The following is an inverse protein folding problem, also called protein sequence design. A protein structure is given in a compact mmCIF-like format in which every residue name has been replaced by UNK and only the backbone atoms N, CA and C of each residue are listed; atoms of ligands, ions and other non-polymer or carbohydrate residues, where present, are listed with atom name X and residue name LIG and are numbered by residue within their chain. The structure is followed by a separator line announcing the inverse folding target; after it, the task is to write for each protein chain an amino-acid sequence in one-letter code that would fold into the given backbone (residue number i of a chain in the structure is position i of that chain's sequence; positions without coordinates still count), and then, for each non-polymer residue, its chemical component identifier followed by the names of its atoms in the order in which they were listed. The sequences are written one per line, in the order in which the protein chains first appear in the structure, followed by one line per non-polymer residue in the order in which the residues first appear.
data_IF_734836227928
#
_entry.id   IF_734836227928
#
_cell.length_a   1.000
_cell.length_b   1.000
_cell.length_c   1.000
_cell.angle_alpha   90.00
_cell.angle_beta   90.00
_cell.angle_gamma   90.00
#
_symmetry.space_group_name_H-M   'P 1'
#
loop_
_entity.id
_entity.type
_entity.pdbx_description
1 polymer ?
#
# COMPACT_ATOMS: atom_id res chain seq x y z
N UNK A 1 -16.96 -30.26 18.41
CA UNK A 1 -16.59 -28.71 17.39
C UNK A 1 -14.76 -28.98 17.92
N UNK A 2 -14.19 -28.96 16.61
CA UNK A 2 -12.50 -29.26 16.84
C UNK A 2 -12.29 -27.75 16.64
N UNK A 3 -12.21 -26.80 18.13
CA UNK A 3 -11.07 -25.48 18.07
C UNK A 3 -10.42 -25.96 17.23
N UNK A 4 -10.39 -25.53 15.96
CA UNK A 4 -9.21 -25.30 15.52
C UNK A 4 -7.86 -24.12 15.71
N UNK A 5 -6.48 -24.92 16.32
CA UNK A 5 -5.55 -24.39 17.06
C UNK A 5 -5.11 -23.40 16.25
N UNK A 6 -5.13 -22.10 16.71
CA UNK A 6 -4.67 -20.45 16.41
C UNK A 6 -2.91 -21.17 16.26
N UNK A 7 -2.83 -20.87 14.96
CA UNK A 7 -1.14 -20.92 14.25
C UNK A 7 -0.42 -19.61 14.50
N UNK A 8 0.82 -19.69 14.63
CA UNK A 8 1.47 -18.50 15.38
C UNK A 8 1.85 -17.29 14.55
N UNK A 9 1.28 -17.78 12.98
CA UNK A 9 1.01 -16.44 12.04
C UNK A 9 0.05 -15.51 12.74
N UNK A 10 -1.40 -16.42 12.97
CA UNK A 10 -2.60 -15.66 13.21
C UNK A 10 -2.34 -15.07 14.78
N UNK A 11 -1.54 -14.98 15.74
CA UNK A 11 -1.31 -14.68 16.80
C UNK A 11 -0.79 -13.24 17.21
N UNK A 12 -1.95 -12.15 17.12
CA UNK A 12 -1.05 -10.96 16.93
C UNK A 12 -0.73 -10.19 18.70
N UNK A 13 0.19 -11.15 19.11
CA UNK A 13 1.18 -11.27 20.36
C UNK A 13 1.99 -11.62 19.89
N UNK A 14 2.51 -12.44 18.80
CA UNK A 14 3.63 -11.93 18.71
C UNK A 14 4.40 -11.15 17.46
N UNK A 15 5.46 -10.79 17.42
CA UNK A 15 5.94 -9.71 16.13
C UNK A 15 5.62 -9.84 14.85
N UNK A 16 5.89 -9.12 13.60
CA UNK A 16 5.18 -9.22 12.52
C UNK A 16 6.54 -9.97 12.26
N UNK A 17 7.40 -10.13 12.05
CA UNK A 17 8.48 -11.47 11.88
C UNK A 17 8.40 -12.41 12.04
N UNK A 18 7.97 -12.73 13.54
CA UNK A 18 7.76 -14.25 13.87
C UNK A 18 6.41 -14.77 12.75
N UNK A 19 5.43 -13.97 12.76
CA UNK A 19 4.46 -14.37 12.19
C UNK A 19 4.77 -14.79 10.75
N UNK A 20 5.37 -13.49 10.49
CA UNK A 20 5.98 -14.00 8.72
C UNK A 20 6.97 -14.99 8.67
N UNK A 21 7.72 -15.49 9.52
CA UNK A 21 8.54 -16.65 9.49
C UNK A 21 7.88 -17.24 9.13
N UNK A 22 6.56 -18.02 10.39
CA UNK A 22 5.83 -19.11 10.07
C UNK A 22 4.92 -19.12 9.12
N UNK A 23 4.82 -17.99 8.46
CA UNK A 23 3.66 -17.95 7.52
C UNK A 23 4.45 -18.41 6.32
N UNK A 24 5.10 -18.31 5.86
CA UNK A 24 6.35 -18.53 5.17
C UNK A 24 7.02 -19.97 5.25
N UNK A 25 7.51 -20.55 5.99
CA UNK A 25 7.39 -21.93 6.26
C UNK A 25 6.37 -22.89 5.96
N UNK A 26 5.21 -21.96 6.19
CA UNK A 26 4.20 -22.81 5.69
C UNK A 26 3.72 -22.93 4.24
N UNK A 27 3.98 -22.28 3.34
CA UNK A 27 4.01 -22.16 2.10
C UNK A 27 4.62 -22.89 1.26
N UNK A 28 4.00 -23.54 0.32
CA UNK A 28 4.68 -24.36 -0.42
C UNK A 28 5.63 -23.51 -2.09
N UNK A 29 6.64 -24.05 -2.73
CA UNK A 29 7.78 -23.22 -3.34
C UNK A 29 6.97 -22.24 -4.24
N UNK A 30 5.37 -23.06 -5.53
CA UNK A 30 4.43 -22.70 -6.00
C UNK A 30 3.88 -21.43 -5.39
N UNK A 31 3.54 -21.73 -4.14
CA UNK A 31 2.43 -20.57 -3.75
C UNK A 31 3.49 -19.58 -3.39
N UNK A 32 4.95 -19.37 -2.46
CA UNK A 32 5.89 -18.63 -2.69
C UNK A 32 5.91 -17.68 -4.08
N UNK A 33 6.58 -18.54 -5.14
CA UNK A 33 6.24 -17.97 -6.45
C UNK A 33 5.19 -16.99 -6.72
N UNK A 34 4.40 -17.30 -6.35
CA UNK A 34 3.02 -16.76 -6.87
C UNK A 34 2.94 -15.33 -6.01
N UNK A 35 3.34 -15.36 -5.13
CA UNK A 35 3.56 -14.37 -3.73
C UNK A 35 4.61 -12.94 -4.74
N UNK A 36 5.57 -13.69 -5.12
CA UNK A 36 6.24 -12.35 -5.63
C UNK A 36 6.05 -11.41 -6.69
N UNK A 37 4.94 -11.24 -7.25
CA UNK A 37 4.43 -10.53 -7.97
C UNK A 37 3.46 -9.57 -7.09
N UNK A 38 3.36 -8.31 -7.65
CA UNK A 38 2.32 -6.84 -7.17
C UNK A 38 0.96 -7.85 -6.90
N UNK A 39 0.39 -8.37 -7.94
CA UNK A 39 -0.77 -9.06 -7.62
C UNK A 39 -0.80 -10.61 -7.04
N UNK A 40 -0.73 -10.52 -5.46
CA UNK A 40 -0.69 -11.57 -4.37
C UNK A 40 -1.98 -12.58 -5.01
N UNK A 41 -2.02 -13.65 -5.37
CA UNK A 41 -2.97 -14.12 -4.87
C UNK A 41 -3.92 -14.72 -3.25
N UNK A 42 -5.17 -15.01 -3.41
CA UNK A 42 -5.01 -15.55 -2.44
C UNK A 42 -4.82 -16.77 -1.96
N UNK A 43 -4.21 -17.50 -0.53
CA UNK A 43 -4.09 -18.74 -0.38
C UNK A 43 -4.95 -19.24 0.52
N UNK A 44 -6.03 -20.29 0.12
CA UNK A 44 -7.32 -20.35 0.77
C UNK A 44 -7.03 -21.21 1.76
N UNK A 45 -5.93 -21.87 2.09
CA UNK A 45 -5.78 -23.33 2.75
C UNK A 45 -5.25 -22.73 4.02
N UNK A 46 -4.69 -21.42 3.63
CA UNK A 46 -3.69 -20.65 4.80
C UNK A 46 -4.86 -19.86 5.27
N UNK A 47 -5.96 -19.07 4.63
CA UNK A 47 -7.10 -18.16 4.71
C UNK A 47 -6.06 -16.72 4.39
N UNK A 48 -4.97 -16.63 3.98
CA UNK A 48 -4.26 -15.32 3.20
C UNK A 48 -5.30 -14.87 2.49
N UNK A 49 -6.12 -13.91 2.16
CA UNK A 49 -6.97 -12.96 1.52
C UNK A 49 -5.70 -12.10 0.40
N UNK A 50 -6.56 -12.20 -1.33
CA UNK A 50 -5.99 -11.88 -2.55
C UNK A 50 -5.27 -10.50 -1.91
N UNK A 51 -4.36 -10.12 -1.86
CA UNK A 51 -3.67 -8.43 -1.89
C UNK A 51 -2.50 -8.26 -3.09
N UNK A 52 -3.22 -6.69 -3.56
CA UNK A 52 -2.28 -5.88 -4.81
C UNK A 52 -1.39 -4.85 -4.56
N UNK A 53 -0.17 -5.27 -4.53
CA UNK A 53 0.91 -3.91 -3.88
C UNK A 53 0.92 -2.17 -4.89
N UNK A 54 0.24 -2.61 -5.89
CA UNK A 54 0.74 -1.98 -6.36
C UNK A 54 -1.12 -0.77 -6.36
N UNK A 55 -0.47 0.37 -5.43
CA UNK A 55 -1.75 1.47 -5.34
C UNK A 55 -0.89 2.67 -5.28
N UNK A 56 -1.26 3.92 -5.65
CA UNK A 56 -0.94 5.01 -5.99
C UNK A 56 -1.70 6.02 -5.01
N UNK A 57 -1.01 7.48 -4.42
CA UNK A 57 -1.41 7.94 -4.19
C UNK A 57 -0.43 9.59 -3.70
N UNK A 58 0.38 9.99 -5.15
CA UNK A 58 1.38 10.82 -5.12
C UNK A 58 1.04 12.15 -4.73
N UNK A 59 -0.32 12.39 -5.34
CA UNK A 59 -1.15 13.58 -4.41
C UNK A 59 -2.09 13.62 -4.47
N UNK A 60 -3.03 12.54 -3.47
CA UNK A 60 -3.96 11.72 -3.19
C UNK A 60 -4.25 10.83 -3.79
N UNK A 61 -5.33 9.92 -3.32
CA UNK A 61 -5.88 8.13 -4.12
C UNK A 61 -5.55 8.13 -5.19
N UNK A 62 -5.25 7.46 -6.13
CA UNK A 62 -5.62 7.40 -7.52
C UNK A 62 -6.17 6.03 -7.91
N UNK A 63 -7.00 6.18 -8.94
CA UNK A 63 -7.66 4.98 -9.63
C UNK A 63 -8.63 4.30 -8.96
N UNK A 64 -9.20 4.88 -8.01
CA UNK A 64 -9.91 4.08 -6.78
C UNK A 64 -11.18 5.03 -6.52
N UNK A 65 -11.83 5.22 -7.65
CA UNK A 65 -12.91 6.33 -7.82
C UNK A 65 -12.41 7.73 -7.26
N UNK A 66 -14.14 8.51 -7.25
CA UNK A 66 -13.38 9.64 -6.52
C UNK A 66 -13.12 9.78 -5.26
N UNK A 67 -11.25 10.46 -5.37
CA UNK A 67 -10.94 11.08 -4.06
C UNK A 67 -10.38 12.56 -3.91
N UNK A 68 -10.38 13.37 -3.00
CA UNK A 68 -8.72 14.41 -2.36
C UNK A 68 -7.69 13.93 -3.50
N UNK A 69 -7.97 15.51 -4.82
CA UNK A 69 -6.45 15.47 -5.53
C UNK A 69 -6.32 17.18 -4.98
N UNK A 70 -5.06 16.40 -4.23
CA UNK A 70 -4.09 17.84 -4.03
C UNK A 70 -3.14 18.41 -4.70
N UNK A 71 -2.52 19.16 -4.81
CA UNK A 71 -1.36 19.79 -5.93
C UNK A 71 -0.76 18.71 -6.18
N UNK A 72 0.11 18.73 -6.96
CA UNK A 72 1.29 17.82 -7.22
C UNK A 72 2.59 17.81 -6.31
N UNK A 73 3.44 17.09 -6.20
CA UNK A 73 4.37 16.90 -5.09
C UNK A 73 5.40 17.96 -5.16
N UNK A 74 5.80 18.60 -6.37
CA UNK A 74 6.60 19.87 -6.40
C UNK A 74 6.01 21.59 -6.07
N UNK A 75 4.12 21.13 -6.14
CA UNK A 75 3.61 22.60 -5.96
C UNK A 75 3.75 22.35 -4.24
N UNK A 76 3.20 21.28 -3.44
CA UNK A 76 3.28 20.95 -1.77
C UNK A 76 4.54 21.46 -1.63
N UNK A 77 5.81 21.09 -2.37
CA UNK A 77 6.82 21.46 -1.83
C UNK A 77 7.37 23.38 -1.95
N UNK A 78 7.17 23.74 -2.93
CA UNK A 78 6.72 25.24 -3.00
C UNK A 78 6.24 25.73 -1.81
N UNK A 79 5.80 25.04 -0.93
CA UNK A 79 4.61 25.97 0.14
C UNK A 79 6.23 26.09 1.37
N UNK A 80 7.21 25.33 1.40
CA UNK A 80 7.98 25.03 2.47
C UNK A 80 7.76 24.96 3.64
N UNK A 81 6.37 23.98 3.86
CA UNK A 81 5.66 23.60 5.13
C UNK A 81 5.22 22.09 5.39
N UNK A 82 6.82 21.52 5.39
CA UNK A 82 6.50 20.16 6.06
C UNK A 82 5.55 19.41 6.76
N UNK A 83 4.75 20.16 7.56
CA UNK A 83 3.56 20.39 8.48
C UNK A 83 2.41 20.21 7.57
N UNK A 84 2.55 21.09 6.71
CA UNK A 84 1.31 20.85 5.33
C UNK A 84 1.88 19.95 4.69
N UNK A 85 2.99 19.53 4.11
CA UNK A 85 2.60 17.71 3.49
C UNK A 85 2.67 16.76 4.14
N UNK A 86 2.92 16.73 5.70
CA UNK A 86 2.31 15.79 6.26
C UNK A 86 1.07 15.45 6.94
N UNK A 87 0.12 16.70 6.82
CA UNK A 87 -1.24 16.50 7.01
C UNK A 87 -1.92 16.33 5.64
N UNK A 88 -1.35 16.36 4.78
CA UNK A 88 -1.90 15.83 3.33
C UNK A 88 -1.80 14.88 3.23
N UNK A 89 -0.93 13.94 3.88
CA UNK A 89 -0.84 12.28 3.89
C UNK A 89 -1.13 11.80 4.64
N UNK A 90 -1.42 12.11 5.78
CA UNK A 90 -1.98 11.65 6.34
C UNK A 90 -3.81 11.47 6.05
N UNK A 91 -4.64 12.74 5.63
CA UNK A 91 -5.55 12.67 5.03
C UNK A 91 -5.81 11.44 3.72
N UNK A 92 -4.15 11.74 3.15
CA UNK A 92 -5.29 10.12 2.30
C UNK A 92 -4.34 9.51 2.80
N UNK A 93 -3.53 9.16 3.72
CA UNK A 93 -3.97 7.54 4.29
C UNK A 93 -5.56 7.27 5.03
N UNK A 94 -5.68 8.05 5.92
CA UNK A 94 -7.22 7.88 5.62
C UNK A 94 -7.99 7.63 5.16
N UNK A 95 -8.17 8.63 3.72
CA UNK A 95 -9.31 7.86 2.83
C UNK A 95 -8.49 6.74 2.19
N UNK A 96 -7.74 6.16 1.96
CA UNK A 96 -6.72 4.80 1.90
C UNK A 96 -7.76 3.64 2.23
N UNK A 97 -7.52 3.98 3.62
CA UNK A 97 -7.93 2.75 4.98
C UNK A 97 -9.80 3.30 4.80
N UNK A 98 -10.36 3.94 4.61
CA UNK A 98 -11.59 4.42 4.32
C UNK A 98 -12.28 2.96 2.85
N UNK A 99 -11.89 3.56 1.73
CA UNK A 99 -11.51 2.98 0.88
C UNK A 99 -11.25 1.55 0.83
N UNK A 100 -10.60 1.22 1.51
CA UNK A 100 -9.82 -0.55 1.56
C UNK A 100 -10.83 -0.69 2.40
N UNK A 101 -11.55 0.24 4.15
CA UNK A 101 -12.58 -0.61 4.43
C UNK A 101 -13.87 -0.98 3.50
N UNK A 102 -14.18 -0.32 2.46
CA UNK A 102 -15.15 -0.55 1.87
C UNK A 102 -14.92 -1.73 0.29
N UNK A 103 -14.00 -1.35 -0.07
CA UNK A 103 -13.39 -2.65 -0.88
C UNK A 103 -13.38 -4.14 -0.27
N UNK A 104 -13.15 -4.35 1.13
CA UNK A 104 -13.07 -5.65 1.79
C UNK A 104 -14.55 -5.96 2.22
N UNK A 105 -15.42 -5.17 2.48
CA UNK A 105 -17.08 -5.80 2.55
C UNK A 105 -17.51 -6.21 1.69
N UNK A 106 -16.75 -6.02 -0.24
CA UNK A 106 -17.45 -6.46 -1.13
C UNK A 106 -16.76 -7.93 -1.23
N UNK A 107 -15.50 -8.22 -0.93
CA UNK A 107 -15.53 -9.81 -0.80
C UNK A 107 -14.09 -9.72 -1.43
N UNK A 108 -13.99 -8.71 -2.33
CA UNK A 108 -13.19 -9.16 -3.94
C UNK A 108 -12.19 -7.59 -3.24
N UNK A 109 -10.71 -7.71 -3.32
CA UNK A 109 -9.83 -6.76 -3.36
C UNK A 109 -9.33 -6.19 -5.14
N UNK A 110 -9.79 -5.39 -5.52
CA UNK A 110 -9.00 -5.21 -6.89
C UNK A 110 -7.42 -4.13 -6.97
N UNK A 111 -6.92 -4.22 -7.78
CA UNK A 111 -5.60 -2.95 -7.75
C UNK A 111 -5.92 -1.55 -7.37
N UNK A 112 -4.98 -0.89 -6.46
CA UNK A 112 -5.69 0.22 -6.08
C UNK A 112 -6.34 0.25 -4.74
N UNK A 113 -6.99 -1.11 -4.54
CA UNK A 113 -7.61 -0.99 -3.28
C UNK A 113 -6.61 -2.00 -1.81
N UNK A 114 -5.94 -1.93 -1.83
CA UNK A 114 -4.84 -2.76 -0.92
C UNK A 114 -4.30 -1.25 0.05
N UNK A 115 -3.44 -1.88 0.86
CA UNK A 115 -2.54 -1.03 2.00
C UNK A 115 -1.48 -0.68 1.84
N UNK A 116 -0.97 -0.64 0.33
CA UNK A 116 0.91 -0.70 0.21
C UNK A 116 0.88 0.74 -1.35
N UNK A 117 1.38 1.86 -1.03
CA UNK A 117 1.11 2.80 -1.95
C UNK A 117 2.35 3.08 -2.55
N UNK A 118 2.46 3.59 -3.56
CA UNK A 118 4.16 3.43 -4.36
C UNK A 118 4.45 5.10 -4.76
N UNK A 119 4.22 5.50 -3.43
CA UNK A 119 4.25 7.12 -2.86
C UNK A 119 5.30 6.71 -1.65
N UNK A 120 5.87 8.23 -1.62
CA UNK A 120 6.68 9.35 -2.78
C UNK A 120 7.29 8.76 -3.82
N UNK A 121 7.51 9.61 -4.53
CA UNK A 121 8.50 10.07 -5.13
C UNK A 121 9.46 11.00 -4.81
N UNK A 122 10.81 10.50 -4.02
CA UNK A 122 11.92 10.94 -3.41
C UNK A 122 13.18 11.51 -4.28
N UNK A 123 13.05 11.16 -5.94
CA UNK A 123 13.91 11.18 -6.87
C UNK A 123 14.22 12.77 -6.80
N UNK A 124 15.66 13.03 -7.14
CA UNK A 124 15.62 14.55 -7.47
C UNK A 124 15.42 14.69 -8.95
N UNK A 125 14.84 16.18 -9.34
CA UNK A 125 14.36 16.96 -10.42
C UNK A 125 15.95 17.65 -10.69
N UNK A 126 16.72 16.82 -11.54
CA UNK A 126 18.19 17.23 -11.89
C UNK A 126 17.88 18.25 -13.09
N UNK A 127 17.68 17.55 -13.97
CA UNK A 127 17.53 17.91 -15.16
C UNK A 127 16.23 18.40 -15.75
N UNK A 128 15.50 19.65 -16.38
CA UNK A 128 14.15 20.04 -16.37
C UNK A 128 13.39 19.76 -17.30
N UNK A 129 14.07 19.15 -17.93
CA UNK A 129 13.57 18.45 -19.53
C UNK A 129 12.90 16.96 -18.98
N UNK A 130 13.42 16.45 -17.76
CA UNK A 130 12.81 15.01 -17.37
C UNK A 130 11.29 15.37 -17.04
N UNK A 131 10.28 14.42 -17.91
CA UNK A 131 8.77 14.62 -17.92
C UNK A 131 8.35 13.82 -16.56
N UNK A 132 9.09 13.59 -15.72
CA UNK A 132 8.82 13.39 -13.95
C UNK A 132 8.94 14.06 -12.85
N UNK A 133 9.63 14.98 -13.32
CA UNK A 133 10.37 16.22 -12.00
C UNK A 133 8.90 16.44 -11.88
N UNK A 134 7.85 17.09 -12.27
CA UNK A 134 6.55 17.45 -11.47
C UNK A 134 6.11 16.58 -10.53
N UNK A 135 6.48 15.12 -10.37
CA UNK A 135 5.89 14.32 -9.56
C UNK A 135 7.49 14.36 -8.04
N UNK A 136 8.50 15.36 -8.16
CA UNK A 136 9.12 15.61 -7.31
C UNK A 136 9.37 16.05 -6.19
N UNK A 137 10.23 16.39 -5.47
CA UNK A 137 9.79 17.96 -4.47
C UNK A 137 10.84 18.86 -4.47
N UNK A 138 11.62 19.04 -6.17
CA UNK A 138 12.46 19.66 -5.94
C UNK A 138 13.74 18.81 -7.15
N UNK A 139 14.51 20.61 -7.01
CA UNK A 139 15.81 19.84 -6.99
C UNK A 139 16.88 20.01 -6.12
N UNK A 140 16.49 20.06 -4.68
CA UNK A 140 16.84 19.93 -3.60
C UNK A 140 16.27 18.80 -2.14
#
# INVERSE_FOLDING_TARGET
MSYAQTLPYQNPRLSAQERAVDLCSRLTIEEKAKLMMSSSPAIERLGIPQFDWWNEALHGIARNGFATVFPSTIGMAASFDDALVQRVFEAASDEARAKNNVARRTGVIRRYQSLSFWTPNINIFRDPRWGRGQETYGED
#
